data_IF_177942013819
#
_entry.id   IF_177942013819
#
_cell.length_a   1.000
_cell.length_b   1.000
_cell.length_c   1.000
_cell.angle_alpha   90.00
_cell.angle_beta   90.00
_cell.angle_gamma   90.00
#
_symmetry.space_group_name_H-M   'P 1'
#
loop_
_entity.id
_entity.type
_entity.pdbx_description
1 polymer ?
#
# COMPACT_ATOMS: atom_id res chain seq x y z
N UNK A 1 -8.14 -3.21 3.21
CA UNK A 1 -8.83 -3.28 2.28
C UNK A 1 -8.40 -5.02 1.09
N UNK A 2 -9.37 -5.44 0.76
CA UNK A 2 -9.78 -7.50 -0.17
C UNK A 2 -9.15 -6.74 -1.60
N UNK A 3 -7.88 -7.19 -1.73
CA UNK A 3 -7.64 -6.79 -3.40
C UNK A 3 -7.97 -8.15 -4.03
N UNK A 4 -9.07 -8.38 -5.16
CA UNK A 4 -9.13 -9.47 -5.89
C UNK A 4 -8.63 -9.50 -7.03
N UNK A 5 -7.50 -9.77 -6.81
CA UNK A 5 -6.44 -10.38 -8.51
C UNK A 5 -6.60 -11.37 -8.86
N UNK A 6 -7.68 -10.96 -9.94
CA UNK A 6 -8.22 -12.15 -10.76
C UNK A 6 -7.43 -11.77 -12.56
N UNK A 7 -6.53 -12.99 -12.84
CA UNK A 7 -6.55 -13.60 -14.20
C UNK A 7 -5.26 -13.27 -15.07
N UNK A 8 -4.46 -14.39 -15.06
CA UNK A 8 -2.97 -14.31 -16.32
C UNK A 8 -3.69 -15.56 -16.69
N UNK A 9 -2.79 -15.64 -18.33
CA UNK A 9 -2.66 -16.69 -19.22
C UNK A 9 -1.41 -17.03 -19.87
N UNK A 10 -1.10 -18.23 -19.91
CA UNK A 10 -0.37 -18.81 -20.90
C UNK A 10 -0.65 -20.67 -21.32
N UNK A 11 -0.61 -20.90 -22.36
CA UNK A 11 -0.94 -22.03 -23.71
C UNK A 11 -0.94 -23.27 -23.18
N UNK A 12 -1.35 -23.87 -22.03
CA UNK A 12 -1.94 -25.56 -21.92
C UNK A 12 -3.39 -25.48 -20.75
N UNK A 13 -3.02 -24.32 -20.18
CA UNK A 13 -4.52 -23.40 -19.56
C UNK A 13 -5.82 -22.75 -20.45
N UNK A 14 -7.50 -23.07 -21.64
CA UNK A 14 -7.71 -22.31 -21.91
C UNK A 14 -8.24 -21.58 -20.96
N UNK A 15 -8.68 -20.01 -21.50
CA UNK A 15 -9.70 -19.05 -20.90
C UNK A 15 -9.06 -18.77 -19.58
N UNK A 16 -9.51 -17.20 -19.77
CA UNK A 16 -9.44 -15.83 -19.09
C UNK A 16 -9.60 -14.13 -19.28
N UNK A 17 -10.43 -13.57 -19.11
CA UNK A 17 -10.47 -12.18 -19.54
C UNK A 17 -10.29 -11.49 -18.48
N UNK A 18 -9.82 -10.16 -18.90
CA UNK A 18 -9.32 -9.06 -18.72
C UNK A 18 -9.70 -8.20 -17.19
N UNK A 19 -9.26 -7.39 -16.04
CA UNK A 19 -9.69 -6.11 -15.65
C UNK A 19 -10.65 -6.18 -14.25
N UNK A 20 -9.81 -5.69 -12.93
CA UNK A 20 -10.53 -4.74 -12.39
C UNK A 20 -9.91 -4.30 -11.16
N UNK A 21 -9.06 -2.79 -11.38
CA UNK A 21 -8.90 -1.90 -10.19
C UNK A 21 -9.85 -1.60 -9.56
N UNK A 22 -9.94 -1.68 -8.01
CA UNK A 22 -10.47 -1.02 -7.11
C UNK A 22 -9.76 -1.86 -5.94
N UNK A 23 -9.43 -0.41 -4.90
CA UNK A 23 -9.60 0.77 -5.24
C UNK A 23 -8.00 1.44 -4.54
N UNK A 24 -7.21 1.77 -6.02
CA UNK A 24 -5.83 2.12 -5.93
C UNK A 24 -5.90 3.81 -4.46
N UNK A 25 -5.35 3.93 -3.75
CA UNK A 25 -5.45 4.94 -2.88
C UNK A 25 -4.10 6.24 -3.02
N UNK A 26 -3.64 5.93 -4.20
CA UNK A 26 -2.38 6.84 -4.49
C UNK A 26 -2.25 6.49 -6.17
N UNK A 27 -2.44 7.70 -6.69
CA UNK A 27 -2.07 7.85 -8.28
C UNK A 27 -1.22 7.00 -8.89
N UNK A 28 -0.22 6.73 -8.37
CA UNK A 28 0.92 5.93 -8.61
C UNK A 28 0.45 4.69 -8.14
N UNK A 29 -0.61 3.78 -7.86
CA UNK A 29 -0.64 2.18 -7.84
C UNK A 29 -0.15 1.60 -6.20
N UNK A 30 0.25 2.89 -5.61
CA UNK A 30 0.12 1.60 -4.08
C UNK A 30 -1.00 2.49 -3.04
N UNK A 31 -0.91 1.63 -1.98
CA UNK A 31 -1.99 1.27 -1.28
C UNK A 31 -1.79 1.76 0.23
N UNK A 32 -2.47 2.15 0.74
CA UNK A 32 -2.37 3.33 2.32
C UNK A 32 -2.16 1.75 3.58
N UNK A 33 -3.42 1.01 3.47
CA UNK A 33 -3.41 0.10 3.96
C UNK A 33 -3.08 -1.50 3.92
N UNK A 34 -2.98 -2.60 4.58
CA UNK A 34 -3.03 -4.12 4.00
C UNK A 34 -3.89 -4.64 3.01
N UNK A 35 -2.99 -4.85 2.50
CA UNK A 35 -3.58 -5.53 1.23
C UNK A 35 -3.92 -6.94 1.33
N UNK A 36 -5.16 -7.56 1.24
CA UNK A 36 -5.46 -9.06 1.06
C UNK A 36 -5.20 -9.51 -0.23
N UNK A 37 -4.22 -10.57 -0.66
CA UNK A 37 -4.48 -10.84 -2.13
C UNK A 37 -5.42 -12.17 -1.61
N UNK A 38 -6.21 -12.53 -2.70
CA UNK A 38 -6.88 -13.98 -3.21
C UNK A 38 -6.08 -14.39 -4.29
N UNK A 39 -6.13 -15.98 -4.07
CA UNK A 39 -5.33 -16.53 -5.46
C UNK A 39 -6.38 -17.83 -5.82
N UNK A 40 -7.15 -17.86 -7.11
CA UNK A 40 -7.51 -18.76 -7.63
C UNK A 40 -7.18 -19.42 -8.57
N UNK A 41 -7.16 -20.50 -9.42
CA UNK A 41 -7.06 -21.55 -9.85
C UNK A 41 -7.93 -22.18 -10.60
N UNK A 42 -8.02 -22.66 -12.36
CA UNK A 42 -8.83 -23.76 -12.55
C UNK A 42 -7.60 -24.46 -13.84
N UNK A 43 -8.68 -25.56 -13.77
CA UNK A 43 -7.58 -26.62 -14.65
C UNK A 43 -9.05 -27.29 -15.51
N UNK A 44 -8.63 -27.07 -17.04
CA UNK A 44 -9.27 -27.77 -18.28
C UNK A 44 -9.22 -29.23 -18.27
N UNK A 45 -8.26 -29.93 -17.31
CA UNK A 45 -7.75 -31.09 -17.75
C UNK A 45 -8.37 -31.84 -16.59
N UNK A 46 -7.90 -31.98 -15.36
CA UNK A 46 -8.04 -32.87 -14.59
C UNK A 46 -8.51 -32.55 -13.28
N UNK A 47 -8.35 -31.25 -12.81
CA UNK A 47 -8.30 -30.73 -11.90
C UNK A 47 -7.05 -29.70 -11.09
N UNK A 48 -7.14 -28.23 -10.48
CA UNK A 48 -6.19 -28.16 -9.45
C UNK A 48 -6.17 -28.82 -8.31
N UNK A 49 -5.33 -29.38 -7.69
CA UNK A 49 -4.71 -30.24 -6.51
C UNK A 49 -4.05 -28.86 -5.38
N UNK A 50 -3.96 -27.77 -5.85
CA UNK A 50 -3.66 -26.73 -5.26
C UNK A 50 -2.87 -25.59 -5.46
N UNK A 51 -2.57 -24.27 -5.30
CA UNK A 51 -1.64 -23.23 -5.38
C UNK A 51 -0.72 -23.28 -4.55
N UNK A 52 0.56 -22.56 -5.07
CA UNK A 52 1.07 -22.50 -3.99
C UNK A 52 2.33 -20.56 -4.49
N UNK A 53 2.58 -20.02 -3.37
CA UNK A 53 3.23 -18.92 -3.51
C UNK A 53 4.61 -18.74 -2.57
N UNK A 54 5.49 -17.66 -3.14
CA UNK A 54 6.51 -17.58 -3.23
C UNK A 54 6.43 -16.03 -2.82
N UNK A 55 7.51 -15.90 -1.27
CA UNK A 55 7.36 -14.28 -1.36
C UNK A 55 9.00 -13.86 -1.33
N UNK A 56 9.65 -14.91 -1.94
CA UNK A 56 11.12 -14.88 -1.73
C UNK A 56 11.88 -15.28 -3.15
N UNK A 57 10.83 -14.96 -4.50
CA UNK A 57 11.62 -15.17 -5.69
C UNK A 57 11.73 -16.37 -6.05
N UNK A 58 10.75 -17.22 -5.43
CA UNK A 58 11.16 -18.72 -5.76
C UNK A 58 11.80 -19.16 -5.27
N UNK A 59 12.75 -18.98 -4.39
CA UNK A 59 13.27 -19.68 -3.54
C UNK A 59 12.94 -20.72 -2.63
N UNK A 60 11.33 -20.60 -1.72
CA UNK A 60 10.79 -21.48 -1.18
C UNK A 60 9.32 -21.07 -1.50
N UNK A 61 8.52 -22.25 -1.45
CA UNK A 61 7.30 -22.13 -2.30
C UNK A 61 6.34 -22.87 -1.00
N UNK A 62 4.89 -22.27 -0.42
CA UNK A 62 4.07 -22.31 0.49
C UNK A 62 2.66 -22.66 -0.62
N UNK A 63 2.39 -23.95 0.23
CA UNK A 63 0.95 -24.09 0.00
C UNK A 63 0.24 -22.55 0.33
N UNK A 64 -1.28 -21.94 -0.78
CA UNK A 64 -2.37 -21.00 -0.49
C UNK A 64 -3.07 -21.80 0.20
N UNK A 65 -3.75 -21.33 1.66
CA UNK A 65 -5.03 -21.90 2.03
C UNK A 65 -5.96 -20.71 2.43
N UNK A 66 -5.27 -19.86 2.56
CA UNK A 66 -6.62 -18.60 2.94
C UNK A 66 -6.00 -17.12 2.09
N UNK A 67 -6.02 -16.00 1.87
CA UNK A 67 -5.65 -15.06 1.95
C UNK A 67 -4.71 -14.55 2.05
N UNK A 68 -3.80 -13.65 1.40
CA UNK A 68 -2.53 -13.46 1.50
C UNK A 68 -2.49 -11.89 2.10
N UNK A 69 -1.97 -11.43 3.16
CA UNK A 69 -1.87 -10.22 3.60
C UNK A 69 -0.40 -9.33 3.87
N UNK A 70 -0.51 -8.50 2.95
CA UNK A 70 0.66 -7.97 2.20
C UNK A 70 0.23 -6.46 3.03
N UNK A 71 1.20 -6.54 4.07
CA UNK A 71 1.49 -5.15 5.43
C UNK A 71 3.00 -4.50 5.37
N UNK A 72 3.43 -4.90 4.35
CA UNK A 72 5.28 -4.79 4.86
C UNK A 72 5.42 -3.22 3.43
N UNK A 73 5.88 -2.41 3.88
CA UNK A 73 6.05 -1.07 3.15
C UNK A 73 6.67 -1.11 2.20
N UNK A 74 6.90 -0.64 0.96
CA UNK A 74 7.32 -0.84 -0.25
C UNK A 74 6.90 -1.62 -1.34
N UNK A 75 7.81 -2.41 -1.99
CA UNK A 75 7.19 -3.30 -3.08
C UNK A 75 7.71 -4.52 -2.51
N UNK A 76 6.56 -5.24 -2.47
CA UNK A 76 6.21 -6.96 -2.17
C UNK A 76 5.70 -7.62 -3.96
N UNK A 77 6.48 -8.55 -3.73
CA UNK A 77 6.66 -9.09 -4.83
C UNK A 77 6.00 -10.88 -4.87
N UNK A 78 4.62 -10.84 -5.17
CA UNK A 78 4.52 -12.59 -4.71
C UNK A 78 4.43 -13.05 -5.93
N UNK A 79 5.57 -14.26 -6.08
CA UNK A 79 5.23 -15.59 -6.80
C UNK A 79 3.72 -16.44 -6.77
N UNK A 80 3.45 -17.25 -7.82
CA UNK A 80 2.63 -17.96 -7.18
C UNK A 80 2.22 -18.80 -8.92
N UNK A 81 1.72 -19.98 -8.39
CA UNK A 81 1.87 -20.97 -9.30
C UNK A 81 0.72 -22.14 -8.96
N UNK A 82 0.13 -22.66 -10.17
CA UNK A 82 -0.89 -23.96 -9.76
C UNK A 82 -0.37 -25.31 -10.07
N UNK A 83 -0.50 -26.52 -9.10
CA UNK A 83 -0.30 -27.88 -9.05
C UNK A 83 -1.69 -29.02 -9.58
N UNK A 84 -1.52 -29.20 -10.66
CA UNK A 84 -3.00 -30.07 -11.05
C UNK A 84 -2.80 -31.24 -10.15
N UNK A 85 -3.79 -32.26 -10.51
CA UNK A 85 -3.95 -33.24 -9.52
C UNK A 85 -2.59 -34.82 -10.09
N UNK A 86 -2.22 -34.39 -11.01
CA UNK A 86 -1.28 -35.33 -11.32
C UNK A 86 0.33 -34.61 -11.31
N UNK A 87 0.35 -33.84 -10.66
CA UNK A 87 1.77 -33.21 -10.71
C UNK A 87 2.39 -31.87 -11.28
N UNK A 88 1.09 -31.74 -12.56
CA UNK A 88 1.96 -30.96 -13.51
C UNK A 88 2.11 -29.36 -12.84
N UNK A 89 2.53 -28.87 -13.03
CA UNK A 89 3.27 -27.00 -12.64
C UNK A 89 2.63 -26.00 -13.67
N UNK A 90 2.25 -25.19 -13.12
CA UNK A 90 1.82 -23.75 -14.22
C UNK A 90 3.13 -23.09 -14.55
N UNK A 91 2.91 -22.13 -15.42
CA UNK A 91 3.94 -21.06 -15.16
C UNK A 91 3.97 -20.40 -13.90
N UNK A 92 4.81 -19.83 -13.70
CA UNK A 92 4.96 -19.25 -12.44
C UNK A 92 4.84 -17.55 -12.97
N UNK A 93 4.05 -16.86 -12.04
CA UNK A 93 3.79 -15.73 -12.48
C UNK A 93 3.83 -14.70 -11.14
N UNK A 94 3.41 -13.43 -11.37
CA UNK A 94 4.40 -12.32 -10.46
C UNK A 94 3.04 -11.36 -10.05
N UNK A 95 2.63 -10.95 -9.21
CA UNK A 95 2.20 -9.49 -8.52
C UNK A 95 3.06 -9.26 -7.97
N UNK A 96 3.07 -7.68 -8.23
CA UNK A 96 3.67 -6.67 -7.68
C UNK A 96 2.71 -6.26 -6.64
N UNK A 97 2.95 -5.81 -5.68
CA UNK A 97 2.12 -4.56 -4.54
C UNK A 97 2.86 -3.82 -4.35
N UNK A 98 2.58 -2.10 -3.81
CA UNK A 98 3.47 -1.81 -3.40
C UNK A 98 2.15 -1.06 -2.11
N UNK A 99 2.97 -1.25 -0.62
CA UNK A 99 2.26 -0.28 0.27
C UNK A 99 2.89 1.05 0.63
N UNK A 100 2.45 2.11 0.85
CA UNK A 100 2.82 3.48 1.35
C UNK A 100 2.24 3.80 2.46
N UNK A 101 2.87 3.13 3.62
CA UNK A 101 2.18 3.14 5.14
C UNK A 101 1.93 4.58 5.35
N UNK A 102 1.07 4.91 6.15
CA UNK A 102 0.49 5.86 7.10
C UNK A 102 1.41 6.48 7.64
N UNK A 103 2.52 7.35 7.43
CA UNK A 103 3.32 8.00 8.59
C UNK A 103 3.52 9.78 7.53
N UNK A 104 3.94 10.09 8.35
CA UNK A 104 4.71 11.54 8.43
C UNK A 104 5.66 12.06 7.48
N UNK A 105 6.33 10.76 7.20
CA UNK A 105 7.79 11.06 6.28
C UNK A 105 6.92 10.71 4.54
N UNK A 106 5.85 9.69 4.48
CA UNK A 106 4.98 9.31 3.55
C UNK A 106 4.56 10.59 2.89
N UNK A 107 3.74 11.93 4.05
CA UNK A 107 2.85 12.92 3.51
C UNK A 107 3.45 13.24 3.28
N UNK A 108 4.94 13.93 3.55
CA UNK A 108 6.06 15.27 2.93
C UNK A 108 6.25 14.69 1.87
N UNK A 109 6.66 13.34 1.53
CA UNK A 109 6.78 13.04 0.25
C UNK A 109 5.66 12.78 -1.09
N UNK A 110 4.65 12.92 -0.38
CA UNK A 110 3.59 13.83 -1.18
C UNK A 110 3.42 15.07 -1.30
N UNK A 111 3.60 15.68 -0.72
CA UNK A 111 3.14 16.85 -0.72
C UNK A 111 4.25 17.50 -1.41
N UNK A 112 5.84 16.97 -1.02
CA UNK A 112 6.81 17.35 -2.40
C UNK A 112 6.75 17.45 -3.64
N UNK A 113 5.97 15.67 -4.21
CA UNK A 113 5.74 15.76 -5.57
C UNK A 113 4.49 16.11 -5.73
N UNK A 114 3.65 16.63 -4.94
CA UNK A 114 2.11 17.30 -5.30
C UNK A 114 2.43 18.60 -6.41
N UNK A 115 1.81 18.47 -7.60
CA UNK A 115 1.65 19.97 -8.15
C UNK A 115 0.70 21.04 -7.61
N UNK A 116 1.00 22.48 -7.87
CA UNK A 116 0.34 22.97 -6.96
C UNK A 116 1.34 24.36 -6.94
N UNK A 117 1.23 25.13 -6.07
CA UNK A 117 1.86 26.21 -5.71
C UNK A 117 2.93 26.24 -4.69
N UNK A 118 4.58 26.10 -4.82
CA UNK A 118 5.87 25.44 -4.15
C UNK A 118 6.12 26.29 -3.46
N UNK A 119 5.20 27.62 -2.84
CA UNK A 119 5.53 28.05 -1.23
C UNK A 119 4.66 27.57 -0.28
N UNK A 120 3.15 27.19 -0.63
CA UNK A 120 2.40 26.20 -0.24
C UNK A 120 3.01 25.13 0.44
N UNK A 121 3.40 24.19 -0.86
CA UNK A 121 4.22 23.12 -0.35
C UNK A 121 5.32 22.72 0.31
N UNK A 122 6.44 24.02 0.09
CA UNK A 122 6.95 24.14 1.46
C UNK A 122 6.96 24.18 2.70
N UNK A 123 6.13 25.16 2.88
CA UNK A 123 5.20 25.69 4.22
C UNK A 123 4.53 24.23 4.39
N UNK A 124 3.85 23.87 4.14
CA UNK A 124 2.77 22.54 4.64
C UNK A 124 4.39 21.10 4.47
N UNK A 125 5.35 20.97 4.22
CA UNK A 125 6.50 20.28 4.37
C UNK A 125 7.37 20.49 5.62
N UNK A 126 7.49 22.06 6.05
CA UNK A 126 7.95 22.28 7.15
C UNK A 126 7.26 22.38 8.59
N UNK A 127 5.98 22.09 8.49
CA UNK A 127 4.74 22.24 9.18
C UNK A 127 4.90 20.51 9.72
N UNK A 128 4.61 19.71 8.60
CA UNK A 128 4.75 18.22 9.14
C UNK A 128 6.11 17.96 9.73
N UNK A 129 7.45 18.33 9.47
CA UNK A 129 9.12 18.24 10.35
C UNK A 129 8.61 18.80 11.10
N UNK A 130 8.13 19.78 11.50
CA UNK A 130 7.78 20.27 13.09
C UNK A 130 6.82 19.64 13.76
N UNK A 131 5.31 18.92 13.16
CA UNK A 131 5.09 17.46 13.54
C UNK A 131 6.50 16.41 14.25
N UNK A 132 7.14 16.04 13.44
CA UNK A 132 7.82 15.03 13.92
C UNK A 132 8.37 15.49 14.60
N UNK A 133 9.30 15.98 14.83
CA UNK A 133 10.25 17.22 15.40
C UNK A 133 9.28 17.05 17.22
N UNK A 134 8.33 17.40 17.42
CA UNK A 134 7.31 17.16 18.34
C UNK A 134 7.13 15.82 18.80
N UNK A 135 6.83 14.82 18.18
CA UNK A 135 7.12 13.20 18.26
C UNK A 135 7.99 13.07 19.02
N UNK A 136 9.11 13.08 18.32
CA UNK A 136 10.71 13.47 18.58
C UNK A 136 10.79 13.57 20.22
N UNK A 137 10.34 15.02 20.59
CA UNK A 137 10.33 15.56 21.82
C UNK A 137 9.44 14.76 22.98
N UNK A 138 8.85 14.20 22.77
CA UNK A 138 7.66 13.39 23.20
C UNK A 138 6.53 13.84 23.66
N UNK A 139 6.02 15.09 23.10
CA UNK A 139 4.66 15.81 23.42
C UNK A 139 3.80 14.93 22.32
N UNK A 140 3.37 13.69 22.28
CA UNK A 140 2.43 13.51 21.16
C UNK A 140 0.89 13.59 21.12
N UNK A 141 0.11 14.26 22.23
CA UNK A 141 -0.91 15.10 22.30
C UNK A 141 -0.17 16.47 21.39
N UNK A 142 0.30 17.63 21.53
CA UNK A 142 0.75 18.54 20.67
C UNK A 142 0.99 18.20 19.59
N UNK A 143 1.63 16.99 18.95
CA UNK A 143 2.10 16.63 17.53
C UNK A 143 0.72 16.41 17.08
N UNK A 144 -0.41 15.50 17.45
CA UNK A 144 -1.71 14.98 16.76
C UNK A 144 -2.39 16.40 16.72
N UNK A 145 -2.78 17.61 17.84
CA UNK A 145 -3.27 18.87 17.59
C UNK A 145 -2.69 19.52 16.43
N UNK A 146 -1.29 19.72 16.42
CA UNK A 146 -0.65 20.30 15.08
C UNK A 146 -0.88 19.67 13.44
N UNK A 147 -1.11 18.37 14.15
CA UNK A 147 -1.33 17.49 12.26
C UNK A 147 -2.94 17.78 12.57
N UNK A 148 -3.94 17.93 13.61
CA UNK A 148 -5.26 18.43 12.97
C UNK A 148 -5.64 19.63 12.32
N UNK A 149 -4.84 20.69 12.66
CA UNK A 149 -4.72 22.18 12.28
C UNK A 149 -4.04 21.74 10.78
N UNK A 150 -3.00 20.84 10.34
CA UNK A 150 -2.31 20.95 9.04
C UNK A 150 -3.83 20.03 8.10
N UNK A 151 -3.90 19.25 8.26
CA UNK A 151 -5.75 18.18 7.99
C UNK A 151 -6.22 19.14 7.44
N UNK A 152 -6.89 20.51 8.39
CA UNK A 152 -8.29 21.52 8.38
C UNK A 152 -7.47 22.62 7.51
N UNK A 153 -6.42 22.77 7.53
CA UNK A 153 -5.85 23.78 7.01
C UNK A 153 -5.30 23.70 5.25
N UNK A 154 -5.10 22.25 4.86
CA UNK A 154 -5.01 21.80 3.60
C UNK A 154 -6.21 21.62 2.98
N UNK A 155 -7.30 21.21 3.52
CA UNK A 155 -8.78 20.63 3.67
C UNK A 155 -9.41 21.91 2.56
N UNK A 156 -8.77 23.38 3.18
CA UNK A 156 -8.76 24.75 2.55
C UNK A 156 -8.31 24.99 1.14
N UNK A 157 -7.66 24.41 0.78
CA UNK A 157 -6.40 24.43 -0.23
C UNK A 157 -7.62 24.45 -1.10
N UNK A 158 -7.11 25.50 -2.71
CA UNK A 158 -7.99 25.33 -4.03
C UNK A 158 -6.67 24.57 -4.67
N UNK A 159 -7.65 24.21 -5.90
CA UNK A 159 -7.01 24.01 -7.02
C UNK A 159 -5.54 24.70 -7.41
N UNK A 160 -5.68 26.05 -6.93
CA UNK A 160 -4.52 26.83 -6.98
C UNK A 160 -3.54 26.57 -6.28
N UNK A 161 -4.13 25.89 -4.90
CA UNK A 161 -2.73 25.45 -4.22
C UNK A 161 -2.25 24.48 -4.35
N UNK A 162 -3.08 23.44 -4.05
CA UNK A 162 -2.94 22.18 -4.93
C UNK A 162 -3.57 21.38 -6.05
N UNK A 163 -3.03 20.83 -6.56
CA UNK A 163 -4.13 19.63 -7.41
C UNK A 163 -5.36 18.82 -6.56
N UNK A 164 -6.52 19.15 -7.35
CA UNK A 164 -7.62 18.02 -6.34
C UNK A 164 -6.91 17.01 -6.13
N UNK A 165 -6.10 15.75 -7.11
CA UNK A 165 -5.71 14.61 -6.76
C UNK A 165 -4.31 14.23 -5.45
N UNK A 166 -3.35 15.11 -5.92
CA UNK A 166 -2.74 15.49 -4.79
C UNK A 166 -3.04 16.01 -3.23
N UNK A 167 -3.84 16.67 -3.38
CA UNK A 167 -4.60 17.42 -2.59
C UNK A 167 -5.68 16.03 -1.51
N UNK A 168 -6.38 15.21 -2.67
CA UNK A 168 -6.86 13.88 -1.88
C UNK A 168 -5.88 12.99 -0.97
N UNK A 169 -4.69 13.10 -1.79
CA UNK A 169 -3.59 11.64 -1.44
C UNK A 169 -3.22 11.91 -0.46
N UNK A 170 -2.79 13.26 0.22
CA UNK A 170 -2.17 13.75 1.03
C UNK A 170 -3.23 14.20 2.17
N UNK A 171 -4.51 14.39 2.50
CA UNK A 171 -5.55 14.59 3.40
C UNK A 171 -6.39 12.89 3.40
N UNK A 172 -5.82 11.78 2.79
CA UNK A 172 -6.18 10.81 2.97
C UNK A 172 -5.16 10.47 3.83
N UNK A 173 -4.12 10.81 3.14
CA UNK A 173 -2.64 9.66 4.51
C UNK A 173 -3.16 10.91 5.54
N UNK A 174 -3.23 11.94 6.06
CA UNK A 174 -3.38 12.98 7.35
C UNK A 174 -4.62 12.06 7.99
N UNK A 175 -5.99 11.99 7.46
CA UNK A 175 -7.12 11.62 8.11
C UNK A 175 -6.88 10.14 8.40
N UNK A 176 -5.91 8.90 8.09
CA UNK A 176 -5.99 7.72 8.33
C UNK A 176 -4.60 8.02 9.69
N UNK A 177 -3.52 8.71 9.79
CA UNK A 177 -2.66 9.05 10.54
C UNK A 177 -3.39 9.45 12.25
N UNK A 178 -4.22 10.33 11.91
CA UNK A 178 -5.24 10.89 13.28
C UNK A 178 -6.30 9.90 13.38
N UNK A 179 -6.52 9.21 12.26
CA UNK A 179 -7.76 7.98 12.83
C UNK A 179 -7.19 7.16 13.78
N UNK A 180 -5.74 6.71 13.42
CA UNK A 180 -4.91 5.32 14.35
C UNK A 180 -3.80 5.77 15.11
N UNK A 181 -4.46 6.86 15.61
CA UNK A 181 -3.08 7.28 16.92
C UNK A 181 -2.80 6.37 17.95
N UNK A 182 -3.86 5.71 18.35
CA UNK A 182 -3.27 3.99 18.86
C UNK A 182 -2.41 3.13 18.30
N UNK A 183 -2.78 2.96 16.98
CA UNK A 183 -1.92 2.34 16.25
C UNK A 183 -0.29 2.16 16.26
N UNK A 184 -0.28 3.46 16.57
CA UNK A 184 1.70 4.08 16.52
C UNK A 184 1.68 4.31 18.21
N UNK A 185 0.93 3.77 19.03
CA UNK A 185 1.01 4.19 20.37
C UNK A 185 2.40 2.87 21.11
N UNK A 186 3.07 1.73 20.47
CA UNK A 186 3.56 1.05 21.26
C UNK A 186 4.30 -0.35 20.21
N UNK A 187 5.64 0.12 19.36
CA UNK A 187 6.96 -0.48 19.82
C UNK A 187 7.44 -0.37 18.73
N UNK A 188 7.33 0.45 17.67
CA UNK A 188 7.72 0.83 16.70
C UNK A 188 8.35 2.16 16.94
N UNK A 189 9.58 2.88 17.15
CA UNK A 189 9.84 3.50 16.85
C UNK A 189 9.61 3.81 14.89
N UNK A 190 9.54 5.04 14.69
CA UNK A 190 9.28 4.77 12.93
C UNK A 190 10.41 4.59 12.55
N UNK A 191 10.71 2.99 11.81
CA UNK A 191 11.41 2.36 11.95
C UNK A 191 12.66 3.32 11.15
N UNK A 192 14.16 3.86 11.69
CA UNK A 192 15.33 3.73 11.43
C UNK A 192 15.32 2.13 12.20
N UNK A 193 16.05 1.33 11.32
CA UNK A 193 17.19 0.27 11.25
C UNK A 193 17.06 -0.17 10.45
N UNK A 194 17.93 0.34 9.45
CA UNK A 194 18.64 -0.77 8.88
C UNK A 194 19.56 -1.84 9.25
N UNK A 195 19.95 -3.03 8.98
CA UNK A 195 20.95 -3.58 9.50
C UNK A 195 20.62 -5.38 9.96
#
# INVERSE_FOLDING_TARGET
MTINFYNFLLDKFKGYTTLLFEQIDFKEGSYLHDVTITLAATDAGIGVSHIEYSLDNGATWKRYEEGLTVSKEGKNSIQYRAIDKVHNVSETKTIEVFITSATIENAISLVKQAKGNNGIKTSLSAQLEDVIKTFEKGQKNKAYQSLEKIYSHTNKFTNKDLEEVDKKEIMFMLQYILEHQSANSGDESPALLAS
#
